data_IF_138154383691
#
_entry.id   IF_138154383691
#
_cell.length_a   1.000
_cell.length_b   1.000
_cell.length_c   1.000
_cell.angle_alpha   90.00
_cell.angle_beta   90.00
_cell.angle_gamma   90.00
#
_symmetry.space_group_name_H-M   'P 1'
#
loop_
_entity.id
_entity.type
_entity.pdbx_description
1 polymer ?
#
# COMPACT_ATOMS: atom_id res chain seq x y z
N UNK A 1 20.59 -4.78 5.48
CA UNK A 1 20.10 -5.81 6.39
C UNK A 1 18.94 -6.46 5.96
N UNK A 2 18.75 -8.04 5.30
CA UNK A 2 17.72 -9.00 5.31
C UNK A 2 16.96 -8.89 6.34
N UNK A 3 15.49 -8.70 5.84
CA UNK A 3 14.89 -8.82 6.20
C UNK A 3 13.97 -10.34 6.87
N UNK A 4 14.49 -10.62 7.94
CA UNK A 4 13.84 -12.10 8.28
C UNK A 4 12.84 -12.48 9.39
N UNK A 5 11.53 -13.02 9.43
CA UNK A 5 10.68 -13.31 10.19
C UNK A 5 10.36 -14.74 9.99
N UNK A 6 9.87 -15.06 11.08
CA UNK A 6 9.51 -16.88 11.51
C UNK A 6 8.75 -17.01 10.41
N UNK A 7 8.12 -16.35 9.90
CA UNK A 7 6.68 -16.69 8.69
C UNK A 7 8.04 -17.03 7.30
N UNK A 8 8.72 -16.05 6.94
CA UNK A 8 9.53 -15.89 5.76
C UNK A 8 10.77 -17.37 6.04
N UNK A 9 11.08 -17.53 7.22
CA UNK A 9 12.38 -18.82 7.36
C UNK A 9 11.12 -19.95 7.20
N UNK A 10 10.37 -20.24 7.70
CA UNK A 10 9.44 -20.72 7.00
C UNK A 10 9.10 -21.67 6.03
N UNK A 11 8.99 -20.74 5.42
CA UNK A 11 8.54 -21.03 3.77
C UNK A 11 10.27 -20.86 2.59
N UNK A 12 11.05 -20.32 3.21
CA UNK A 12 12.15 -20.43 3.23
C UNK A 12 12.51 -21.97 3.57
N UNK A 13 12.57 -22.84 4.15
CA UNK A 13 12.30 -24.56 4.24
C UNK A 13 11.82 -24.78 3.42
N UNK A 14 10.84 -24.51 3.38
CA UNK A 14 9.54 -25.38 2.40
C UNK A 14 10.15 -25.32 1.01
N UNK A 15 11.07 -24.03 0.45
CA UNK A 15 11.64 -24.33 -1.27
C UNK A 15 12.80 -25.33 -1.09
N UNK A 16 13.52 -25.17 0.33
CA UNK A 16 14.73 -26.10 0.13
C UNK A 16 13.94 -27.99 0.50
N UNK A 17 13.17 -28.11 1.02
CA UNK A 17 13.01 -29.70 1.42
C UNK A 17 11.89 -30.31 -0.26
N UNK A 18 12.80 -31.28 -0.40
CA UNK A 18 12.81 -32.04 -1.54
C UNK A 18 11.24 -32.77 -0.89
N UNK A 19 10.20 -33.46 -1.69
CA UNK A 19 8.97 -34.14 -2.27
C UNK A 19 9.35 -35.34 -1.42
N UNK A 20 10.72 -35.68 -2.07
CA UNK A 20 10.92 -37.18 -1.45
C UNK A 20 12.40 -37.35 -1.95
N UNK A 21 13.02 -38.29 -1.27
CA UNK A 21 14.86 -38.53 -1.19
C UNK A 21 15.16 -38.33 -2.14
N UNK A 22 14.53 -38.74 -3.40
CA UNK A 22 15.00 -39.06 -4.75
C UNK A 22 14.34 -38.35 -6.07
N UNK A 23 13.41 -37.53 -5.64
CA UNK A 23 13.17 -36.27 -6.43
C UNK A 23 12.44 -35.51 -5.83
N UNK A 24 13.35 -33.87 -6.32
CA UNK A 24 13.33 -32.86 -5.64
C UNK A 24 11.56 -32.18 -5.46
N UNK A 25 11.05 -31.78 -6.78
CA UNK A 25 9.87 -31.74 -7.00
C UNK A 25 8.68 -32.46 -7.69
N UNK A 26 8.48 -33.51 -6.85
CA UNK A 26 7.78 -34.13 -7.12
C UNK A 26 7.15 -35.29 -8.40
N UNK A 27 6.08 -34.87 -9.06
CA UNK A 27 5.24 -34.83 -9.88
C UNK A 27 4.60 -33.84 -10.66
N UNK A 28 4.31 -34.24 -11.99
CA UNK A 28 3.31 -32.96 -12.41
C UNK A 28 1.57 -33.12 -12.02
N UNK A 29 1.14 -32.36 -10.89
CA UNK A 29 0.12 -32.15 -10.49
C UNK A 29 -1.31 -31.61 -11.66
N UNK A 30 -1.13 -31.46 -12.62
CA UNK A 30 -2.14 -30.68 -13.72
C UNK A 30 -3.46 -31.14 -13.59
N UNK A 31 -3.26 -33.11 -13.01
CA UNK A 31 -4.41 -33.62 -13.21
C UNK A 31 -5.18 -34.13 -12.21
N UNK A 32 -4.40 -33.80 -11.18
CA UNK A 32 -4.74 -34.10 -9.67
C UNK A 32 -6.24 -33.33 -8.91
N UNK A 33 -6.61 -34.54 -8.51
CA UNK A 33 -7.88 -33.99 -7.89
C UNK A 33 -7.39 -32.57 -6.63
N UNK A 34 -6.37 -32.19 -5.77
CA UNK A 34 -6.03 -31.52 -5.51
C UNK A 34 -5.81 -30.41 -5.80
N UNK A 35 -5.04 -30.20 -6.78
CA UNK A 35 -5.25 -28.91 -8.02
C UNK A 35 -6.29 -28.54 -8.93
N UNK A 36 -7.08 -29.71 -9.27
CA UNK A 36 -8.29 -28.84 -9.57
C UNK A 36 -9.45 -28.24 -8.61
N UNK A 37 -9.13 -28.68 -7.32
CA UNK A 37 -9.74 -27.99 -6.33
C UNK A 37 -9.28 -26.86 -5.75
N UNK A 38 -8.18 -26.58 -5.96
CA UNK A 38 -7.55 -25.41 -5.56
C UNK A 38 -7.58 -24.61 -7.01
N UNK A 39 -7.52 -24.63 -8.24
CA UNK A 39 -8.22 -23.78 -9.51
C UNK A 39 -9.33 -23.28 -9.19
N UNK A 40 -10.70 -24.45 -8.69
CA UNK A 40 -11.80 -24.02 -8.35
C UNK A 40 -12.21 -22.80 -7.77
N UNK A 41 -11.25 -22.94 -6.58
CA UNK A 41 -11.51 -22.22 -5.80
C UNK A 41 -11.20 -20.79 -5.79
N UNK A 42 -10.30 -20.76 -6.45
CA UNK A 42 -9.39 -19.62 -7.21
C UNK A 42 -10.50 -18.83 -8.40
N UNK A 43 -11.14 -19.71 -9.32
CA UNK A 43 -12.19 -19.56 -10.04
C UNK A 43 -13.49 -18.70 -9.68
N UNK A 44 -13.58 -18.86 -8.09
CA UNK A 44 -14.73 -18.26 -7.86
C UNK A 44 -14.84 -16.87 -7.52
N UNK A 45 -13.63 -16.24 -8.14
CA UNK A 45 -13.57 -14.71 -8.30
C UNK A 45 -13.90 -14.22 -9.70
N UNK A 46 -14.15 -15.27 -10.69
CA UNK A 46 -14.32 -14.79 -11.83
C UNK A 46 -15.59 -15.52 -12.29
N UNK A 47 -16.85 -15.82 -11.27
CA UNK A 47 -18.11 -16.17 -11.21
C UNK A 47 -18.85 -15.22 -11.46
N UNK A 48 -20.24 -14.82 -12.66
CA UNK A 48 -20.58 -13.47 -12.87
C UNK A 48 -22.08 -13.80 -12.52
N UNK A 49 -22.15 -14.72 -11.46
CA UNK A 49 -23.18 -15.02 -10.96
C UNK A 49 -23.63 -15.25 -10.02
N UNK A 50 -22.67 -15.53 -8.60
CA UNK A 50 -22.22 -15.87 -7.83
C UNK A 50 -21.78 -15.03 -7.12
N UNK A 51 -22.13 -13.88 -5.82
CA UNK A 51 -21.36 -13.72 -4.66
C UNK A 51 -20.27 -14.34 -3.85
N UNK A 52 -19.89 -14.97 -4.56
CA UNK A 52 -18.72 -16.44 -3.74
C UNK A 52 -17.51 -15.89 -4.02
N UNK A 53 -17.14 -15.42 -2.13
CA UNK A 53 -16.08 -15.09 -1.76
C UNK A 53 -14.93 -16.24 -1.98
N UNK A 54 -13.18 -15.70 -2.50
CA UNK A 54 -12.65 -16.62 -2.17
C UNK A 54 -12.22 -17.42 -0.90
N UNK A 55 -12.23 -18.69 0.26
CA UNK A 55 -11.92 -18.60 0.97
C UNK A 55 -10.05 -19.20 0.60
N UNK A 56 -9.72 -17.58 1.13
CA UNK A 56 -8.26 -17.87 1.17
C UNK A 56 -7.12 -18.31 2.32
N UNK A 57 -7.39 -19.08 3.59
CA UNK A 57 -7.47 -19.73 4.13
C UNK A 57 -7.06 -21.36 3.60
N UNK A 58 -8.58 -21.77 2.93
CA UNK A 58 -7.98 -22.95 2.03
C UNK A 58 -7.48 -23.09 0.80
N UNK A 59 -7.30 -21.93 0.11
CA UNK A 59 -6.03 -21.73 -0.91
C UNK A 59 -4.71 -21.59 -0.05
N UNK A 60 -4.28 -21.35 1.16
CA UNK A 60 -3.46 -21.32 1.61
C UNK A 60 -3.02 -22.91 2.03
N UNK A 61 -3.70 -23.30 2.61
CA UNK A 61 -3.86 -24.94 3.53
C UNK A 61 -3.75 -26.07 2.00
N UNK A 62 -4.10 -25.47 1.19
CA UNK A 62 -4.42 -26.55 0.00
C UNK A 62 -2.92 -26.57 -0.43
N UNK A 63 -3.04 -24.83 -0.96
CA UNK A 63 -0.83 -24.71 -1.58
C UNK A 63 0.06 -25.03 -0.82
N UNK A 64 0.18 -25.60 0.43
CA UNK A 64 1.25 -25.80 1.26
C UNK A 64 1.14 -27.39 1.08
N UNK A 65 -0.11 -27.72 1.36
CA UNK A 65 -0.27 -29.43 1.21
C UNK A 65 0.58 -29.96 0.13
N UNK A 66 -0.08 -29.26 -1.07
CA UNK A 66 0.64 -29.45 -2.61
C UNK A 66 2.36 -29.63 -2.55
N UNK A 67 2.53 -28.25 -2.20
CA UNK A 67 4.02 -27.88 -1.70
C UNK A 67 4.58 -28.44 -1.52
N UNK A 68 3.92 -29.22 0.30
CA UNK A 68 4.63 -30.68 0.61
C UNK A 68 5.01 -31.93 0.36
N UNK A 69 4.00 -32.06 -0.25
CA UNK A 69 4.29 -33.65 -0.62
C UNK A 69 3.33 -33.88 -1.69
N UNK A 70 2.92 -33.01 -2.74
CA UNK A 70 3.10 -33.34 -3.94
C UNK A 70 3.74 -32.91 -5.24
N UNK A 71 4.23 -31.77 -5.21
CA UNK A 71 4.83 -30.84 -6.17
C UNK A 71 5.16 -29.67 -5.68
N UNK A 72 6.48 -29.31 -6.22
CA UNK A 72 7.04 -27.94 -6.34
C UNK A 72 6.34 -27.31 -7.57
N UNK A 73 5.33 -26.74 -7.55
CA UNK A 73 4.72 -25.96 -8.54
C UNK A 73 4.59 -24.52 -9.01
N UNK A 74 5.46 -23.89 -9.88
CA UNK A 74 5.65 -22.54 -9.67
C UNK A 74 3.81 -21.90 -9.77
N UNK A 75 2.71 -22.30 -10.45
CA UNK A 75 1.63 -21.93 -10.76
C UNK A 75 1.11 -22.01 -9.08
N UNK A 76 1.28 -22.91 -8.25
CA UNK A 76 0.79 -23.18 -7.07
C UNK A 76 1.22 -21.82 -5.75
N UNK A 77 2.15 -22.12 -6.32
CA UNK A 77 3.51 -20.92 -5.47
C UNK A 77 3.40 -19.90 -5.57
N UNK A 78 2.85 -19.25 -7.08
CA UNK A 78 2.15 -18.06 -7.27
C UNK A 78 0.93 -17.49 -6.40
N UNK A 79 0.00 -18.63 -6.58
CA UNK A 79 -1.17 -18.71 -5.70
C UNK A 79 -0.75 -18.54 -4.23
N UNK A 80 -0.34 -19.28 -3.94
CA UNK A 80 0.10 -19.63 -2.25
C UNK A 80 0.68 -18.04 -1.98
N UNK A 81 1.61 -17.42 -2.66
CA UNK A 81 1.99 -15.61 -2.28
C UNK A 81 1.32 -14.75 -2.04
N UNK A 82 -0.10 -14.87 -3.41
CA UNK A 82 -1.12 -14.05 -3.07
C UNK A 82 -1.91 -14.62 -2.16
N UNK A 83 -2.39 -15.87 -1.07
CA UNK A 83 -3.03 -16.26 -0.35
C UNK A 83 -2.38 -15.89 0.67
N UNK A 84 -1.06 -15.57 0.83
CA UNK A 84 -0.19 -15.09 1.88
C UNK A 84 -0.09 -13.90 2.24
N UNK A 85 -0.74 -12.54 0.78
CA UNK A 85 -1.03 -11.72 1.56
C UNK A 85 -2.11 -10.98 1.79
N UNK A 86 -3.37 -12.01 1.47
CA UNK A 86 -4.75 -11.54 1.88
C UNK A 86 -4.98 -11.97 2.88
N UNK A 87 -3.61 -13.13 3.72
CA UNK A 87 -4.08 -13.51 5.25
C UNK A 87 -3.25 -12.54 6.45
N UNK A 88 -1.57 -12.23 5.48
CA UNK A 88 -1.18 -11.36 6.48
C UNK A 88 -0.31 -10.65 6.06
N UNK A 89 -0.92 -9.70 5.11
CA UNK A 89 -0.81 -8.51 4.35
C UNK A 89 0.96 -8.51 3.77
N UNK A 90 1.49 -7.17 3.96
CA UNK A 90 2.59 -7.58 2.91
C UNK A 90 4.26 -8.95 3.99
N UNK A 91 3.88 -8.85 4.82
CA UNK A 91 4.96 -9.79 5.72
C UNK A 91 4.28 -11.34 5.10
N UNK A 92 3.00 -11.47 4.91
CA UNK A 92 2.69 -12.56 4.05
C UNK A 92 3.02 -12.41 2.81
N UNK A 93 2.94 -11.46 1.76
CA UNK A 93 3.47 -11.46 0.22
C UNK A 93 5.24 -11.48 0.31
N UNK A 94 5.71 -10.99 0.96
CA UNK A 94 7.54 -11.47 1.64
C UNK A 94 7.83 -12.77 1.67
N UNK A 95 7.07 -13.28 2.38
CA UNK A 95 7.23 -15.03 2.85
C UNK A 95 6.89 -15.58 1.54
N UNK A 96 6.02 -15.23 0.49
CA UNK A 96 5.42 -15.76 -0.09
C UNK A 96 6.29 -15.45 -2.16
N UNK A 97 6.93 -14.10 -1.77
CA UNK A 97 7.92 -13.93 -2.48
C UNK A 97 9.55 -14.43 -2.54
N UNK A 98 9.47 -14.97 -0.62
CA UNK A 98 11.40 -15.69 -0.90
C UNK A 98 10.55 -16.94 -1.28
N UNK A 99 10.05 -17.62 -0.94
CA UNK A 99 9.34 -18.92 -1.52
C UNK A 99 9.71 -18.95 -2.83
N UNK A 100 8.60 -18.16 -3.59
CA UNK A 100 9.01 -18.08 -4.98
C UNK A 100 10.12 -17.44 -5.64
N UNK A 101 11.06 -16.82 -5.06
CA UNK A 101 12.63 -16.96 -5.34
C UNK A 101 13.59 -17.57 -5.36
N UNK A 102 13.52 -18.44 -4.32
CA UNK A 102 13.99 -19.58 -3.81
C UNK A 102 13.86 -20.76 -4.57
N UNK A 103 12.82 -20.64 -4.50
CA UNK A 103 12.29 -22.71 -6.26
C UNK A 103 12.88 -21.69 -7.23
N UNK A 104 12.85 -20.82 -7.56
CA UNK A 104 13.02 -20.20 -9.30
C UNK A 104 14.62 -20.58 -9.42
N UNK A 105 15.55 -19.72 -8.13
CA UNK A 105 16.99 -19.73 -8.49
C UNK A 105 17.53 -20.90 -8.19
N UNK A 106 16.99 -21.73 -7.42
CA UNK A 106 18.06 -23.09 -6.86
C UNK A 106 17.59 -24.06 -7.56
N UNK A 107 16.12 -24.37 -8.14
CA UNK A 107 15.90 -25.74 -8.23
C UNK A 107 15.30 -25.37 -10.12
N UNK A 108 14.91 -24.28 -10.50
CA UNK A 108 14.57 -24.20 -11.83
C UNK A 108 14.31 -25.54 -12.59
N UNK A 109 15.37 -26.12 -13.16
CA UNK A 109 15.06 -27.20 -13.88
C UNK A 109 13.96 -28.08 -13.32
N UNK A 110 14.05 -28.35 -12.01
CA UNK A 110 12.97 -29.31 -11.73
C UNK A 110 11.51 -29.16 -11.46
N UNK A 111 11.20 -27.87 -11.38
CA UNK A 111 10.11 -27.15 -11.13
C UNK A 111 8.83 -27.35 -12.11
N UNK A 112 7.85 -27.85 -11.94
CA UNK A 112 7.02 -27.74 -12.88
C UNK A 112 5.98 -26.49 -12.99
N UNK A 113 4.79 -26.40 -13.87
CA UNK A 113 5.41 -27.18 -14.73
C UNK A 113 6.61 -26.61 -15.71
N UNK A 114 6.93 -27.77 -16.74
CA UNK A 114 8.59 -27.71 -17.44
C UNK A 114 8.37 -26.64 -18.69
N UNK A 115 7.42 -26.56 -19.41
CA UNK A 115 7.30 -25.43 -20.57
C UNK A 115 7.54 -23.99 -19.91
N UNK A 116 8.60 -23.64 -20.44
CA UNK A 116 8.82 -22.04 -20.27
C UNK A 116 7.90 -21.27 -20.29
N UNK A 117 6.94 -21.16 -21.30
CA UNK A 117 5.72 -20.23 -21.78
C UNK A 117 4.99 -20.65 -20.55
N UNK A 118 4.52 -21.54 -19.53
CA UNK A 118 3.46 -21.97 -18.63
C UNK A 118 4.16 -21.21 -17.60
N UNK A 119 5.41 -21.70 -17.36
CA UNK A 119 5.98 -20.79 -15.73
C UNK A 119 5.99 -19.37 -16.09
N UNK A 120 6.27 -18.51 -17.27
CA UNK A 120 5.97 -16.86 -17.68
C UNK A 120 4.52 -16.76 -17.34
N UNK A 121 3.30 -17.37 -17.87
CA UNK A 121 2.00 -17.22 -17.23
C UNK A 121 1.39 -17.37 -15.68
N UNK A 122 2.32 -18.76 -15.15
CA UNK A 122 1.84 -18.60 -14.07
C UNK A 122 2.56 -17.64 -12.77
N UNK A 123 3.71 -16.70 -13.39
CA UNK A 123 4.18 -15.57 -12.89
C UNK A 123 3.44 -14.53 -13.03
N UNK A 124 3.21 -14.50 -14.17
CA UNK A 124 2.65 -13.07 -14.79
C UNK A 124 1.32 -12.78 -13.69
N UNK A 125 0.41 -14.14 -13.84
CA UNK A 125 -0.89 -14.22 -12.99
C UNK A 125 -0.93 -13.54 -11.92
N UNK A 126 0.32 -12.83 -11.29
CA UNK A 126 0.79 -12.27 -9.74
C UNK A 126 1.21 -11.14 -10.37
N UNK A 127 1.19 -10.52 -11.11
CA UNK A 127 2.23 -9.39 -11.71
C UNK A 127 0.84 -8.07 -11.49
N UNK A 128 -0.31 -8.51 -12.33
CA UNK A 128 -1.49 -7.27 -12.14
C UNK A 128 -1.82 -7.21 -10.57
N UNK A 129 -1.51 -8.24 -9.68
CA UNK A 129 -1.63 -8.48 -8.39
C UNK A 129 -0.71 -7.32 -7.10
N UNK A 130 0.24 -7.78 -7.77
CA UNK A 130 1.22 -7.00 -7.25
C UNK A 130 1.42 -5.52 -7.86
N UNK A 131 0.88 -4.99 -8.74
CA UNK A 131 0.87 -3.63 -9.20
C UNK A 131 -0.71 -2.84 -9.02
N UNK A 132 -1.67 -3.73 -8.22
CA UNK A 132 -3.16 -3.03 -7.34
C UNK A 132 -2.43 -2.94 -5.85
N UNK A 133 -1.31 -3.75 -5.68
CA UNK A 133 -1.13 -3.35 -4.04
C UNK A 133 -0.28 -2.54 -4.12
N UNK A 134 1.16 -2.54 -5.00
CA UNK A 134 1.82 -1.30 -4.59
C UNK A 134 1.30 -0.07 -5.32
N UNK A 135 0.81 0.18 -6.06
CA UNK A 135 0.13 1.05 -6.60
C UNK A 135 -0.33 2.27 -5.42
N UNK A 136 -1.12 1.40 -4.51
CA UNK A 136 -1.77 1.95 -3.15
C UNK A 136 -0.49 2.58 -2.34
N UNK A 137 -1.38 3.62 -1.36
CA UNK A 137 -0.38 3.92 -0.65
C UNK A 137 -0.08 3.03 0.69
N UNK A 138 1.67 2.80 0.20
CA UNK A 138 2.19 1.80 0.84
C UNK A 138 2.50 2.12 2.05
N UNK A 139 2.55 1.79 3.19
CA UNK A 139 3.13 2.15 4.71
C UNK A 139 4.58 1.84 4.84
N UNK A 140 5.41 1.84 3.63
CA UNK A 140 6.71 1.78 3.54
C UNK A 140 7.90 2.39 4.82
N UNK A 141 7.12 3.76 5.08
CA UNK A 141 7.85 4.72 5.91
C UNK A 141 7.67 3.43 7.42
N UNK A 142 6.79 3.06 7.62
CA UNK A 142 6.82 1.75 8.79
C UNK A 142 7.86 1.01 9.20
N UNK A 143 7.85 0.50 7.76
CA UNK A 143 8.70 -1.04 7.93
C UNK A 143 10.17 -1.04 6.53
N UNK A 144 10.67 -0.01 6.53
CA UNK A 144 11.86 0.08 5.33
C UNK A 144 12.51 -1.25 5.16
N UNK A 145 12.86 -2.03 6.21
CA UNK A 145 13.66 -3.70 7.02
C UNK A 145 12.66 -4.77 5.97
N UNK A 146 11.44 -4.70 5.91
CA UNK A 146 10.65 -5.57 4.71
C UNK A 146 10.29 -5.14 3.84
N UNK A 147 10.31 -3.87 3.42
CA UNK A 147 10.10 -3.34 1.72
C UNK A 147 11.11 -3.53 1.00
N UNK A 148 12.17 -3.07 1.98
CA UNK A 148 13.66 -3.22 1.21
C UNK A 148 13.85 -4.76 0.31
N UNK A 149 14.00 -5.60 1.66
CA UNK A 149 14.03 -7.07 0.97
C UNK A 149 13.11 -7.62 0.29
N UNK A 150 11.96 -7.44 0.45
CA UNK A 150 11.01 -7.30 -0.56
C UNK A 150 11.40 -6.62 -2.10
N UNK A 151 11.76 -5.72 -2.38
CA UNK A 151 12.41 -5.20 -3.36
C UNK A 151 13.83 -5.76 -3.98
N UNK A 152 14.61 -6.18 -2.82
CA UNK A 152 15.38 -6.65 -3.58
C UNK A 152 15.26 -8.12 -4.19
N UNK A 153 14.18 -8.82 -3.09
CA UNK A 153 14.03 -10.04 -3.62
C UNK A 153 13.10 -10.27 -5.69
N UNK A 154 12.22 -9.44 -5.19
CA UNK A 154 12.01 -9.13 -6.70
C UNK A 154 12.47 -8.44 -7.69
N UNK A 155 13.75 -7.94 -7.51
CA UNK A 155 14.59 -7.63 -8.49
C UNK A 155 15.25 -8.49 -8.96
N UNK A 156 16.12 -9.57 -7.53
CA UNK A 156 16.98 -10.85 -7.98
C UNK A 156 15.74 -11.61 -8.89
N UNK A 157 14.51 -11.74 -8.44
CA UNK A 157 13.55 -12.69 -9.37
C UNK A 157 13.86 -11.95 -11.40
N UNK A 158 13.54 -11.04 -11.28
CA UNK A 158 13.42 -10.50 -12.44
C UNK A 158 14.28 -10.39 -13.10
N UNK A 159 15.53 -10.33 -12.80
CA UNK A 159 16.62 -10.75 -13.68
C UNK A 159 17.24 -11.84 -13.68
N UNK A 160 16.65 -12.86 -12.72
CA UNK A 160 16.68 -14.23 -13.05
C UNK A 160 15.58 -14.76 -14.24
N UNK A 161 14.62 -14.41 -14.24
CA UNK A 161 13.52 -14.37 -14.72
C UNK A 161 13.81 -14.55 -16.24
N UNK A 162 14.12 -13.06 -16.38
CA UNK A 162 14.68 -12.39 -17.69
C UNK A 162 15.70 -13.12 -18.58
N UNK A 163 16.77 -13.77 -17.52
CA UNK A 163 17.50 -14.98 -18.21
C UNK A 163 17.10 -16.08 -18.72
N UNK A 164 15.69 -16.67 -18.13
CA UNK A 164 15.33 -18.07 -18.37
C UNK A 164 14.37 -18.14 -18.90
N UNK A 165 13.41 -16.86 -19.38
CA UNK A 165 12.48 -17.20 -20.59
C UNK A 165 12.64 -15.60 -21.13
N UNK A 166 13.76 -15.11 -21.40
CA UNK A 166 13.83 -13.90 -22.16
C UNK A 166 12.42 -13.04 -22.81
N UNK A 167 12.47 -12.93 -24.17
CA UNK A 167 11.16 -12.26 -24.51
C UNK A 167 9.97 -12.26 -23.48
N UNK A 168 9.65 -13.70 -22.98
CA UNK A 168 8.26 -14.18 -22.39
C UNK A 168 8.71 -14.15 -20.50
N UNK A 169 9.46 -13.25 -20.79
CA UNK A 169 9.46 -12.71 -18.96
C UNK A 169 8.07 -12.03 -18.61
N UNK A 170 8.11 -11.87 -17.12
CA UNK A 170 6.84 -11.08 -16.68
C UNK A 170 7.64 -9.76 -16.57
N UNK A 171 6.88 -8.70 -16.93
CA UNK A 171 7.23 -7.16 -16.72
C UNK A 171 7.33 -7.22 -15.08
N UNK A 172 8.62 -7.56 -14.66
CA UNK A 172 8.20 -7.51 -12.76
C UNK A 172 9.48 -5.75 -12.34
N UNK A 173 9.88 -5.14 -13.91
CA UNK A 173 11.00 -4.10 -13.13
C UNK A 173 10.10 -2.74 -13.29
N UNK A 174 9.32 -2.70 -13.64
CA UNK A 174 8.24 -1.34 -13.08
C UNK A 174 8.27 -1.63 -12.08
N UNK A 175 7.67 -2.72 -11.10
CA UNK A 175 6.99 -2.88 -9.82
C UNK A 175 8.19 -2.41 -9.11
N UNK A 176 9.25 -3.22 -9.54
CA UNK A 176 10.86 -3.25 -8.69
C UNK A 176 11.44 -1.48 -8.47
N UNK A 177 10.99 -0.85 -9.66
CA UNK A 177 11.54 0.41 -9.68
C UNK A 177 10.52 1.38 -8.25
N UNK A 178 9.25 0.91 -8.95
CA UNK A 178 8.12 2.05 -8.29
C UNK A 178 8.31 1.65 -6.40
N UNK A 179 8.65 0.36 -6.15
CA UNK A 179 9.10 0.11 -4.94
C UNK A 179 9.87 0.55 -4.33
N UNK A 180 11.14 0.83 -5.31
CA UNK A 180 12.83 1.54 -4.68
C UNK A 180 12.18 3.07 -4.73
N UNK A 181 11.98 3.52 -5.50
CA UNK A 181 11.20 5.15 -5.61
C UNK A 181 10.41 5.36 -4.22
N UNK A 182 8.93 4.48 -3.50
CA UNK A 182 8.85 4.42 -2.63
C UNK A 182 9.49 4.72 -0.76
N UNK A 183 10.17 3.35 -1.13
CA UNK A 183 11.58 3.33 -0.42
C UNK A 183 12.51 4.09 -0.09
N UNK A 184 12.97 4.68 -0.94
CA UNK A 184 14.08 6.11 -1.32
C UNK A 184 12.84 6.94 -0.61
N UNK A 185 12.13 7.70 -0.98
CA UNK A 185 10.82 8.62 -0.43
C UNK A 185 11.17 8.54 1.09
N UNK A 186 10.43 7.58 1.25
CA UNK A 186 10.09 6.63 2.96
C UNK A 186 11.92 7.15 3.83
N UNK A 187 13.26 6.60 2.86
CA UNK A 187 14.17 6.41 4.04
C UNK A 187 14.60 7.96 4.26
N UNK A 188 14.28 9.12 3.12
CA UNK A 188 14.78 10.50 3.25
C UNK A 188 14.07 11.04 4.21
N UNK A 189 12.57 10.91 4.08
CA UNK A 189 11.71 11.27 5.03
C UNK A 189 12.50 11.45 6.13
N UNK A 190 12.50 9.89 6.92
CA UNK A 190 13.09 9.33 8.13
C UNK A 190 14.67 10.11 8.56
N UNK A 191 15.31 10.48 7.27
CA UNK A 191 16.64 10.74 7.39
C UNK A 191 16.36 12.23 8.13
N UNK A 192 15.92 13.08 7.19
CA UNK A 192 15.33 14.48 7.31
C UNK A 192 15.11 15.26 8.85
N UNK A 193 13.85 13.74 9.08
CA UNK A 193 13.37 13.62 10.38
C UNK A 193 14.93 13.30 11.81
N UNK A 194 15.71 12.13 11.76
CA UNK A 194 16.67 12.28 12.03
C UNK A 194 17.74 13.31 12.28
N UNK A 195 17.71 14.02 11.05
CA UNK A 195 18.57 15.05 10.90
C UNK A 195 18.12 16.10 11.61
N UNK A 196 16.97 16.48 11.72
CA UNK A 196 16.15 17.35 12.47
C UNK A 196 16.69 17.25 14.04
N UNK A 197 16.32 15.68 14.61
CA UNK A 197 16.77 15.66 16.02
C UNK A 197 17.91 15.52 16.03
N UNK A 198 18.96 15.06 15.62
CA UNK A 198 20.45 14.51 15.86
C UNK A 198 21.44 16.33 15.58
N UNK A 199 20.70 17.20 14.58
CA UNK A 199 21.16 18.64 14.64
C UNK A 199 19.94 18.81 15.18
N UNK A 200 19.22 19.32 15.71
CA UNK A 200 18.41 19.36 16.76
C UNK A 200 19.08 19.03 18.19
N UNK A 201 19.61 18.31 18.57
CA UNK A 201 20.54 17.80 20.09
C UNK A 201 22.02 18.62 20.26
N UNK A 202 22.37 19.45 18.53
CA UNK A 202 24.03 20.03 18.67
C UNK A 202 23.21 21.86 18.83
N UNK A 203 21.87 21.61 18.38
CA UNK A 203 21.71 23.15 17.56
C UNK A 203 20.43 23.65 18.95
N UNK A 204 19.92 22.53 19.71
CA UNK A 204 19.01 22.59 20.89
C UNK A 204 19.65 23.18 22.04
N UNK A 205 21.23 23.56 22.34
CA UNK A 205 21.55 23.92 22.43
C UNK A 205 21.67 25.62 22.52
N UNK A 206 21.84 25.51 21.17
CA UNK A 206 21.74 27.65 20.50
C UNK A 206 20.45 27.78 20.28
N UNK A 207 19.49 27.10 19.56
CA UNK A 207 18.34 26.96 19.04
C UNK A 207 16.70 26.69 20.44
N UNK A 208 17.30 25.89 20.95
CA UNK A 208 16.20 25.95 22.36
C UNK A 208 16.50 27.91 23.38
N UNK A 209 17.26 28.38 23.05
CA UNK A 209 16.98 29.76 22.72
C UNK A 209 16.05 30.38 21.71
N UNK A 210 16.18 30.38 20.21
CA UNK A 210 15.77 30.47 19.73
C UNK A 210 14.69 29.82 18.64
N UNK A 211 14.18 28.77 19.63
CA UNK A 211 12.71 28.28 19.20
C UNK A 211 11.84 28.22 20.24
N UNK A 212 12.17 28.98 21.37
CA UNK A 212 11.46 29.57 22.51
C UNK A 212 11.43 30.69 22.54
N UNK A 213 12.07 31.40 20.84
CA UNK A 213 12.19 32.92 20.51
C UNK A 213 11.29 32.56 18.85
N UNK A 214 11.38 32.23 18.46
CA UNK A 214 10.57 31.76 17.00
C UNK A 214 8.91 31.35 17.48
N UNK A 215 8.77 31.69 18.42
CA UNK A 215 7.55 32.96 18.30
C UNK A 215 8.24 33.92 17.43
N UNK A 216 7.35 33.67 16.40
CA UNK A 216 7.26 34.40 15.10
C UNK A 216 6.27 35.53 16.16
N UNK A 217 7.13 36.78 16.55
CA UNK A 217 6.71 37.89 16.86
C UNK A 217 5.52 38.25 15.55
N UNK A 218 4.24 38.17 16.58
CA UNK A 218 3.34 39.00 15.10
C UNK A 218 3.37 40.22 15.49
N UNK A 219 4.62 41.04 14.58
CA UNK A 219 4.75 42.63 14.42
C UNK A 219 3.98 43.44 13.86
N UNK A 220 3.24 42.17 13.45
CA UNK A 220 2.50 43.22 11.83
C UNK A 220 1.07 42.87 11.95
N UNK A 221 0.38 43.12 11.26
CA UNK A 221 -1.18 42.52 11.06
C UNK A 221 -0.97 41.83 10.42
N UNK A 222 -0.08 41.75 9.18
CA UNK A 222 0.00 41.22 8.33
C UNK A 222 0.44 40.04 8.35
N UNK A 223 1.50 39.80 9.33
CA UNK A 223 2.09 38.55 10.08
C UNK A 223 1.09 37.82 10.44
N UNK A 224 -0.27 38.38 11.19
CA UNK A 224 -1.24 38.05 12.04
C UNK A 224 -1.66 37.07 11.03
N UNK A 225 -2.31 37.74 9.91
CA UNK A 225 -3.34 37.16 8.90
C UNK A 225 -2.73 36.10 8.40
N UNK A 226 -1.36 36.19 8.25
CA UNK A 226 0.02 35.27 7.09
C UNK A 226 -0.01 33.98 7.99
N UNK A 227 -0.02 34.03 9.48
CA UNK A 227 -0.09 32.82 10.50
C UNK A 227 -1.76 32.20 10.60
N UNK A 228 -2.40 32.86 10.46
CA UNK A 228 -4.24 32.37 10.41
C UNK A 228 -4.29 31.60 9.62
N UNK A 229 -3.77 31.96 8.41
CA UNK A 229 -4.11 31.25 7.22
C UNK A 229 -3.12 30.02 6.83
N UNK A 230 -2.10 29.85 7.64
CA UNK A 230 -1.51 28.66 7.94
C UNK A 230 -2.36 27.85 8.89
N UNK A 231 -2.84 28.70 9.99
CA UNK A 231 -3.55 27.03 11.11
C UNK A 231 -4.72 27.03 10.10
N UNK A 232 -5.38 28.00 9.45
CA UNK A 232 -6.26 26.73 8.36
C UNK A 232 -6.02 26.02 7.54
N UNK A 233 -4.99 26.17 6.86
CA UNK A 233 -4.53 24.82 6.48
C UNK A 233 -3.86 23.53 6.89
N UNK A 234 -3.43 24.03 7.98
CA UNK A 234 -2.83 22.64 8.62
C UNK A 234 -4.18 22.10 9.42
N UNK A 235 -5.15 22.89 9.54
CA UNK A 235 -6.45 22.14 9.95
C UNK A 235 -7.40 21.58 9.05
N UNK A 236 -7.34 21.49 7.71
CA UNK A 236 -7.80 20.84 6.80
C UNK A 236 -8.09 19.57 6.95
N UNK A 237 -6.60 18.95 6.95
CA UNK A 237 -6.66 17.27 6.73
C UNK A 237 -7.01 17.12 8.31
N UNK A 238 -6.93 17.57 9.00
CA UNK A 238 -7.52 17.28 10.81
C UNK A 238 -8.93 16.91 10.79
N UNK A 239 -9.52 18.26 10.24
CA UNK A 239 -11.43 18.61 9.69
C UNK A 239 -11.70 16.98 8.64
N UNK A 240 -10.85 17.02 7.97
CA UNK A 240 -11.34 16.08 6.89
C UNK A 240 -11.38 14.73 7.16
N UNK A 241 -9.87 14.35 7.97
CA UNK A 241 -10.22 12.82 8.62
C UNK A 241 -11.12 12.59 9.82
N UNK A 242 -11.17 13.61 10.60
CA UNK A 242 -12.76 13.10 11.41
C UNK A 242 -14.49 13.62 10.32
N UNK A 243 -14.67 14.40 9.47
CA UNK A 243 -15.82 14.11 8.60
C UNK A 243 -15.60 12.85 7.78
N UNK A 244 -14.90 12.36 7.07
CA UNK A 244 -14.42 10.52 7.15
C UNK A 244 -14.94 9.74 7.97
N UNK A 245 -14.47 10.13 9.43
CA UNK A 245 -15.28 9.04 10.11
C UNK A 245 -16.79 9.22 10.69
N UNK A 246 -16.92 10.37 10.64
CA UNK A 246 -18.43 10.85 10.98
C UNK A 246 -18.84 12.51 10.38
N UNK A 247 -19.94 12.34 9.28
CA UNK A 247 -19.95 13.86 8.63
C UNK A 247 -20.38 15.20 9.58
N UNK A 248 -20.85 14.43 10.82
CA UNK A 248 -21.46 15.10 12.07
C UNK A 248 -20.27 15.40 13.27
N UNK A 249 -19.05 15.29 12.88
CA UNK A 249 -18.30 15.70 14.06
C UNK A 249 -18.09 17.15 14.15
N UNK A 250 -18.84 17.21 15.50
CA UNK A 250 -18.88 18.12 16.42
C UNK A 250 -17.21 19.15 16.12
N UNK A 251 -16.43 18.58 16.38
CA UNK A 251 -15.06 19.29 16.40
C UNK A 251 -14.37 19.72 15.12
N UNK A 252 -15.05 18.81 14.73
CA UNK A 252 -14.02 19.37 12.58
C UNK A 252 -15.39 20.71 12.51
N UNK A 253 -16.26 20.59 12.53
CA UNK A 253 -17.53 21.75 12.54
C UNK A 253 -17.02 23.07 13.65
N UNK A 254 -16.75 22.72 14.82
CA UNK A 254 -16.08 23.70 15.79
C UNK A 254 -14.50 24.11 15.37
N UNK A 255 -14.08 23.57 15.07
CA UNK A 255 -12.06 23.78 14.43
C UNK A 255 -12.64 24.84 12.99
N UNK A 256 -13.36 24.16 12.36
CA UNK A 256 -13.15 24.66 11.12
C UNK A 256 -14.42 26.42 11.50
N UNK A 257 -15.47 25.95 11.93
CA UNK A 257 -16.27 27.66 11.84
C UNK A 257 -15.17 28.51 12.74
N UNK A 258 -14.12 28.03 14.16
CA UNK A 258 -13.85 29.28 15.06
C UNK A 258 -12.54 29.74 14.20
N UNK A 259 -11.92 28.73 13.01
CA UNK A 259 -10.66 29.66 12.49
C UNK A 259 -11.09 30.40 11.35
N UNK A 260 -12.64 29.80 10.45
CA UNK A 260 -13.33 30.92 9.28
C UNK A 260 -13.44 32.32 10.05
N UNK A 261 -14.06 32.25 11.42
CA UNK A 261 -14.99 33.60 11.71
C UNK A 261 -13.91 34.61 12.76
N UNK A 262 -12.39 33.51 12.86
CA UNK A 262 -11.83 34.39 13.58
C UNK A 262 -10.85 35.54 12.95
N UNK A 263 -11.08 35.80 11.74
CA UNK A 263 -10.36 37.08 11.15
C UNK A 263 -11.81 37.82 11.03
N UNK A 264 -13.21 37.92 11.51
CA UNK A 264 -14.06 38.51 11.48
C UNK A 264 -14.27 39.23 12.12
N UNK A 265 -14.12 41.21 12.28
CA UNK A 265 -13.97 41.78 13.30
C UNK A 265 -15.50 42.71 13.97
N UNK A 266 -16.25 42.34 12.92
CA UNK A 266 -17.03 43.27 12.57
C UNK A 266 -18.11 42.78 11.81
N UNK A 267 -19.70 42.69 11.70
CA UNK A 267 -20.51 43.10 10.46
C UNK A 267 -20.06 43.64 9.34
N UNK A 268 -20.14 42.71 8.10
CA UNK A 268 -20.11 43.87 6.91
C UNK A 268 -21.52 45.26 6.99
N UNK A 269 -20.55 45.85 6.55
CA UNK A 269 -21.11 47.05 5.94
C UNK A 269 -22.98 46.83 5.37
N UNK A 270 -23.57 47.57 5.73
CA UNK A 270 -25.11 47.58 5.05
C UNK A 270 -25.35 49.06 4.05
N UNK A 271 -25.65 49.11 3.00
CA UNK A 271 -26.62 50.40 2.50
C UNK A 271 -27.49 50.18 3.48
N UNK A 272 -28.29 51.53 2.97
CA UNK A 272 -29.76 51.69 3.63
C UNK A 272 -31.09 50.94 3.01
N UNK A 273 -30.97 50.30 2.28
CA UNK A 273 -31.67 49.11 2.19
C UNK A 273 -31.04 47.63 2.79
N UNK A 274 -30.66 47.53 3.76
CA UNK A 274 -30.12 46.69 4.24
C UNK A 274 -28.75 45.67 3.81
N UNK A 275 -28.73 45.69 2.10
CA UNK A 275 -27.77 44.98 1.42
C UNK A 275 -26.23 45.17 1.60
N UNK A 276 -25.77 43.95 2.02
CA UNK A 276 -24.22 43.70 1.78
C UNK A 276 -23.41 43.55 0.79
N UNK A 277 -22.37 44.31 0.88
CA UNK A 277 -21.51 44.63 -0.36
C UNK A 277 -20.82 43.04 -0.57
N UNK A 278 -21.26 41.96 0.16
CA UNK A 278 -20.49 40.77 -0.04
C UNK A 278 -21.15 39.59 -1.15
N UNK A 279 -20.46 39.25 -2.09
CA UNK A 279 -20.26 38.59 -3.10
C UNK A 279 -21.43 36.65 -2.87
N UNK A 280 -22.65 36.92 -2.86
CA UNK A 280 -23.26 35.82 -2.93
C UNK A 280 -22.74 34.25 -3.97
N UNK A 281 -23.41 33.35 -3.10
CA UNK A 281 -22.42 32.12 -3.84
C UNK A 281 -23.26 32.08 -5.53
N UNK A 282 -23.08 32.17 -6.17
CA UNK A 282 -22.81 31.73 -7.74
C UNK A 282 -24.52 30.74 -7.70
N UNK A 283 -25.89 31.35 -8.04
CA UNK A 283 -27.22 30.99 -8.37
C UNK A 283 -26.93 29.51 -9.06
N UNK A 284 -26.14 29.10 -9.77
CA UNK A 284 -26.02 27.97 -10.61
C UNK A 284 -25.05 27.19 -9.26
N UNK A 285 -24.19 27.39 -8.82
CA UNK A 285 -23.37 26.70 -7.59
C UNK A 285 -24.42 26.44 -6.57
N UNK A 286 -25.43 27.43 -6.36
CA UNK A 286 -26.11 27.27 -4.82
C UNK A 286 -27.20 25.88 -5.62
N UNK A 287 -27.94 25.93 -6.51
CA UNK A 287 -28.98 25.15 -7.30
C UNK A 287 -28.42 23.77 -7.39
N UNK A 288 -26.88 23.45 -7.92
CA UNK A 288 -25.88 22.12 -8.03
C UNK A 288 -25.84 21.52 -6.23
N UNK A 289 -25.88 22.73 -5.42
CA UNK A 289 -25.92 21.56 -3.81
C UNK A 289 -27.01 21.27 -3.20
N UNK A 290 -28.12 21.99 -3.71
CA UNK A 290 -29.54 21.77 -3.18
C UNK A 290 -29.79 20.20 -4.01
N UNK A 291 -29.62 20.38 -5.40
CA UNK A 291 -29.83 19.16 -6.33
C UNK A 291 -29.04 17.95 -5.31
N UNK A 292 -28.05 18.16 -4.88
CA UNK A 292 -27.12 16.74 -4.22
C UNK A 292 -27.30 16.85 -3.01
N UNK A 293 -28.17 17.79 -2.33
CA UNK A 293 -28.58 17.54 -0.64
C UNK A 293 -30.24 16.67 -1.43
N UNK A 294 -30.86 16.99 -2.25
CA UNK A 294 -32.13 16.59 -2.47
C UNK A 294 -31.75 14.68 -2.98
N UNK A 295 -30.33 14.46 -3.52
CA UNK A 295 -30.35 13.35 -3.84
C UNK A 295 -29.39 12.35 -2.57
N UNK A 296 -29.30 13.10 -1.77
CA UNK A 296 -28.94 12.50 -0.36
C UNK A 296 -27.13 12.71 -0.84
N UNK A 297 -26.47 12.97 -1.39
CA UNK A 297 -25.26 12.85 -1.58
C UNK A 297 -24.47 14.43 -0.67
N UNK A 298 -23.91 13.62 0.29
CA UNK A 298 -23.52 14.22 1.25
C UNK A 298 -22.10 14.52 1.81
N UNK A 299 -20.97 13.48 1.18
CA UNK A 299 -19.98 13.35 0.93
C UNK A 299 -19.48 13.64 -0.59
N UNK A 300 -18.54 14.74 -0.60
CA UNK A 300 -17.86 15.61 -0.95
C UNK A 300 -16.96 16.60 -1.01
#
# INVERSE_FOLDING_TARGET
MTYSSTLSARYLSLANTPISANNFAGSDIRYSTEYEHLESELRKANALHEVATIDWQKVLDSSELILTSHSKDIRVTAWLAWALYQRESFAGLHAGIVLLHALCTRHWADLYPQKARTRAAAISWLTPRLEQVLAADVPVGERLDLFGDLAAKLRELEGYLSEQLGTDAPLLLPLCRRLEEQIKRASQSKQDSNKGVAGALAQVKQTASSLLHASTSVDSEKDAHKQLRSLQDQSRPLCAYWLKQKVSDVRALRLSRTLLWLPIDSLPERNADKVTGLRGLPVDKLKAYQERYQQGQYAD
#
